data_IF_913878054766
#
_entry.id   IF_913878054766
#
_cell.length_a   1.000
_cell.length_b   1.000
_cell.length_c   1.000
_cell.angle_alpha   90.00
_cell.angle_beta   90.00
_cell.angle_gamma   90.00
#
_symmetry.space_group_name_H-M   'P 1'
#
loop_
_entity.id
_entity.type
_entity.pdbx_description
1 polymer ?
#
# COMPACT_ATOMS: atom_id res chain seq x y z
N UNK A 1 5.01 24.24 -12.53
CA UNK A 1 5.71 24.89 -12.12
C UNK A 1 7.22 24.91 -12.17
N UNK A 2 8.09 25.32 -12.19
CA UNK A 2 9.42 25.00 -11.86
C UNK A 2 10.18 26.02 -10.74
N UNK A 3 10.70 25.11 -10.15
CA UNK A 3 11.25 25.44 -8.30
C UNK A 3 12.35 24.82 -8.47
N UNK A 4 13.50 25.85 -7.58
CA UNK A 4 14.90 24.83 -7.37
C UNK A 4 14.57 25.30 -5.68
N UNK A 5 14.69 24.12 -5.34
CA UNK A 5 15.09 23.40 -3.86
C UNK A 5 16.37 22.84 -3.58
N UNK A 6 17.00 23.24 -2.06
CA UNK A 6 18.52 22.19 -2.00
C UNK A 6 17.90 21.22 -0.99
N UNK A 7 18.41 20.34 -1.04
CA UNK A 7 18.29 19.03 -0.26
C UNK A 7 19.25 18.84 0.34
N UNK A 8 19.46 17.97 1.41
CA UNK A 8 20.40 16.93 2.10
C UNK A 8 20.87 16.03 0.67
N UNK A 9 22.10 16.05 -0.10
CA UNK A 9 22.32 14.40 -0.53
C UNK A 9 22.09 13.28 0.04
N UNK A 10 22.60 12.86 1.01
CA UNK A 10 22.42 11.81 1.98
C UNK A 10 21.11 11.23 2.02
N UNK A 11 20.01 12.36 2.50
CA UNK A 11 19.28 12.12 2.72
C UNK A 11 18.23 11.61 1.35
N UNK A 12 18.71 12.38 0.03
CA UNK A 12 17.81 11.64 -0.88
C UNK A 12 18.49 10.67 -1.37
N UNK A 13 19.66 10.30 -1.10
CA UNK A 13 20.69 9.06 -1.57
C UNK A 13 19.74 7.76 -0.65
N UNK A 14 19.47 7.69 0.06
CA UNK A 14 18.84 6.73 0.93
C UNK A 14 17.03 6.93 0.89
N UNK A 15 16.57 7.99 0.51
CA UNK A 15 15.27 7.55 0.11
C UNK A 15 14.97 7.36 -1.21
N UNK A 16 15.95 7.49 -2.10
CA UNK A 16 16.03 6.75 -3.69
C UNK A 16 16.06 5.54 -3.70
N UNK A 17 17.09 4.84 -2.93
CA UNK A 17 17.21 3.60 -2.28
C UNK A 17 16.43 3.01 -1.94
N UNK A 18 15.42 3.29 -1.31
CA UNK A 18 13.94 2.67 -0.29
C UNK A 18 13.04 2.73 -1.25
N UNK A 19 13.40 3.59 -1.71
CA UNK A 19 11.60 4.30 -3.07
C UNK A 19 11.75 3.57 -4.06
N UNK A 20 12.99 3.12 -4.98
CA UNK A 20 12.97 2.95 -5.85
C UNK A 20 13.27 3.93 -7.33
N UNK A 21 12.67 5.13 -6.48
CA UNK A 21 12.91 5.93 -7.44
C UNK A 21 13.99 6.80 -8.02
N UNK A 22 14.30 7.06 -9.29
CA UNK A 22 15.47 7.61 -9.44
C UNK A 22 15.35 9.39 -9.76
N UNK A 23 14.07 9.45 -10.16
CA UNK A 23 13.39 10.57 -10.23
C UNK A 23 13.20 11.47 -9.80
N UNK A 24 14.04 12.78 -9.47
CA UNK A 24 14.02 13.34 -8.46
C UNK A 24 12.88 14.46 -8.48
N UNK A 25 12.31 14.53 -9.82
CA UNK A 25 11.01 15.48 -10.02
C UNK A 25 9.70 14.63 -9.26
N UNK A 26 9.73 12.70 -9.50
CA UNK A 26 8.72 11.92 -9.15
C UNK A 26 8.62 11.93 -7.84
N UNK A 27 10.40 11.75 -7.29
CA UNK A 27 10.84 11.32 -5.74
C UNK A 27 9.62 12.22 -4.85
N UNK A 28 9.65 13.84 -5.23
CA UNK A 28 9.52 15.10 -4.44
C UNK A 28 7.93 14.85 -4.80
N UNK A 29 7.16 14.49 -5.68
CA UNK A 29 5.99 14.66 -5.95
C UNK A 29 5.43 13.14 -5.03
N UNK A 30 6.08 12.18 -5.14
CA UNK A 30 5.31 11.08 -4.44
C UNK A 30 6.05 11.52 -2.91
N UNK A 31 6.92 12.12 -2.55
CA UNK A 31 6.92 12.62 -0.88
C UNK A 31 5.58 13.72 -0.67
N UNK A 32 5.55 14.02 -1.09
CA UNK A 32 4.73 15.26 -0.35
C UNK A 32 2.88 14.74 -1.10
N UNK A 33 2.91 14.05 -1.97
CA UNK A 33 1.46 12.77 -1.80
C UNK A 33 1.36 12.26 -0.11
N UNK A 34 2.37 11.36 -0.35
CA UNK A 34 2.75 10.72 1.20
C UNK A 34 2.27 11.23 2.69
N UNK A 35 3.37 12.18 2.72
CA UNK A 35 3.13 13.20 3.51
C UNK A 35 1.22 14.00 3.83
N UNK A 36 0.86 14.42 2.64
CA UNK A 36 -0.85 14.34 2.22
C UNK A 36 -1.46 13.56 3.06
N UNK A 37 -1.05 12.37 2.75
CA UNK A 37 -2.16 11.02 2.95
C UNK A 37 -2.01 10.82 4.43
N UNK A 38 -0.62 10.83 4.87
CA UNK A 38 -0.33 10.82 6.73
C UNK A 38 -0.93 11.55 6.99
N UNK A 39 -0.84 13.02 6.95
CA UNK A 39 -1.69 14.27 7.44
C UNK A 39 -3.18 13.87 7.64
N UNK A 40 -3.76 13.35 6.70
CA UNK A 40 -5.27 13.39 6.06
C UNK A 40 -5.86 12.32 6.74
N UNK A 41 -4.87 10.92 6.84
CA UNK A 41 -5.17 9.94 8.03
C UNK A 41 -5.05 10.15 9.16
N UNK A 42 -4.79 11.50 10.29
CA UNK A 42 -4.40 11.60 11.24
C UNK A 42 -5.91 12.44 11.72
N UNK A 43 -5.72 13.34 10.37
CA UNK A 43 -7.35 14.14 10.83
C UNK A 43 -8.50 13.29 10.96
N UNK A 44 -8.71 12.06 10.26
CA UNK A 44 -9.81 10.98 9.96
C UNK A 44 -9.74 10.53 11.17
N UNK A 45 -8.71 10.31 12.30
CA UNK A 45 -8.57 9.07 13.20
C UNK A 45 -9.08 10.13 14.46
N UNK A 46 -8.68 11.82 14.36
CA UNK A 46 -9.56 12.41 15.22
C UNK A 46 -10.82 13.16 14.97
N UNK A 47 -11.65 12.42 14.02
CA UNK A 47 -13.31 12.32 13.77
C UNK A 47 -13.41 11.24 14.52
N UNK A 48 -12.91 10.29 14.81
CA UNK A 48 -13.26 9.18 15.61
C UNK A 48 -14.20 8.49 15.13
N UNK A 49 -15.11 8.59 13.65
CA UNK A 49 -15.81 8.05 13.65
C UNK A 49 -17.33 9.28 13.79
N UNK A 50 -17.29 10.68 13.87
CA UNK A 50 -18.34 11.60 14.16
C UNK A 50 -19.03 11.41 13.67
N UNK A 51 -19.49 10.95 12.52
CA UNK A 51 -20.58 10.72 11.14
C UNK A 51 -21.42 9.48 12.20
N UNK A 52 -22.86 10.28 12.82
CA UNK A 52 -23.49 8.76 13.66
C UNK A 52 -24.44 8.09 12.64
N UNK A 53 -24.62 8.35 11.50
CA UNK A 53 -25.24 7.56 10.60
C UNK A 53 -24.67 6.66 9.51
N UNK A 54 -23.37 6.77 9.62
CA UNK A 54 -22.37 6.34 8.85
C UNK A 54 -22.62 4.91 8.80
N UNK A 55 -23.02 4.38 7.39
CA UNK A 55 -22.89 2.84 7.25
C UNK A 55 -22.10 2.43 6.21
N UNK A 56 -20.70 1.30 7.03
CA UNK A 56 -20.07 0.87 6.27
C UNK A 56 -20.25 0.62 4.87
N UNK A 57 -19.20 0.39 3.67
CA UNK A 57 -19.46 0.05 2.68
C UNK A 57 -19.61 -1.66 2.41
N UNK A 58 -20.32 -2.03 1.85
CA UNK A 58 -20.23 -3.54 1.73
C UNK A 58 -18.42 -4.24 1.30
N UNK A 59 -18.13 -5.11 2.00
CA UNK A 59 -17.05 -5.88 2.08
C UNK A 59 -16.59 -6.33 0.75
N UNK A 60 -16.16 -5.95 -0.10
CA UNK A 60 -15.66 -6.66 -1.44
C UNK A 60 -14.49 -7.86 -1.43
N UNK A 61 -15.68 -9.03 -1.31
CA UNK A 61 -15.40 -10.19 -1.44
C UNK A 61 -14.63 -10.78 -3.27
N UNK A 62 -13.38 -10.97 -3.02
CA UNK A 62 -13.09 -10.91 -4.19
C UNK A 62 -13.25 -12.42 -4.13
N UNK A 63 -14.74 -12.85 -4.91
CA UNK A 63 -14.74 -13.80 -5.66
C UNK A 63 -13.77 -14.45 -6.12
N UNK A 64 -12.74 -15.12 -5.58
CA UNK A 64 -11.71 -16.34 -6.10
C UNK A 64 -12.34 -17.21 -7.43
N UNK A 65 -12.25 -16.33 -8.32
CA UNK A 65 -13.18 -16.84 -9.91
C UNK A 65 -12.43 -18.30 -9.67
N UNK A 66 -12.72 -19.37 -9.91
CA UNK A 66 -12.83 -20.66 -9.85
C UNK A 66 -10.97 -21.37 -9.48
N UNK A 67 -10.75 -21.81 -8.38
CA UNK A 67 -10.12 -22.13 -8.27
C UNK A 67 -8.53 -22.80 -9.35
N UNK A 68 -7.87 -21.97 -9.59
CA UNK A 68 -7.05 -22.55 -10.90
C UNK A 68 -6.57 -23.94 -10.33
N UNK A 69 -7.05 -24.42 -12.23
CA UNK A 69 -6.50 -26.14 -11.72
C UNK A 69 -4.95 -25.92 -11.26
N UNK A 70 -4.87 -26.86 -10.25
CA UNK A 70 -4.02 -27.20 -9.17
C UNK A 70 -2.63 -27.22 -9.96
N UNK A 71 -1.75 -26.16 -9.61
CA UNK A 71 -0.78 -25.93 -10.43
C UNK A 71 0.45 -27.43 -10.29
N UNK A 72 0.77 -28.17 -11.15
CA UNK A 72 1.00 -29.54 -11.28
C UNK A 72 2.14 -30.17 -10.58
N UNK A 73 2.52 -28.99 -9.61
CA UNK A 73 3.43 -29.44 -8.55
C UNK A 73 2.57 -29.76 -7.18
N UNK A 74 1.38 -29.33 -7.37
CA UNK A 74 0.39 -30.03 -5.99
C UNK A 74 0.00 -31.45 -5.25
N UNK A 75 0.52 -32.45 -6.53
CA UNK A 75 -0.03 -33.43 -6.87
C UNK A 75 1.28 -34.24 -5.71
N UNK A 76 1.17 -34.80 -4.46
CA UNK A 76 1.45 -35.70 -3.61
C UNK A 76 1.50 -35.21 -2.29
N UNK A 77 0.60 -35.24 -1.05
CA UNK A 77 0.50 -36.23 -0.22
C UNK A 77 -1.03 -35.60 0.80
N UNK A 78 -2.13 -36.32 0.61
CA UNK A 78 -2.94 -36.68 1.33
C UNK A 78 -3.19 -37.95 1.42
N UNK A 79 -1.64 -38.49 1.45
CA UNK A 79 -1.98 -40.35 2.32
C UNK A 79 -1.28 -40.06 3.64
N UNK A 80 -1.98 -39.94 5.10
CA UNK A 80 -2.00 -40.35 5.82
C UNK A 80 -2.56 -40.00 7.14
N UNK A 81 -3.13 -40.84 8.08
CA UNK A 81 -3.80 -40.46 9.27
C UNK A 81 -5.72 -40.71 9.05
N UNK A 82 -5.99 -41.49 9.14
CA UNK A 82 -6.94 -41.92 10.52
C UNK A 82 -7.15 -43.52 10.56
N UNK A 83 -6.87 -43.76 11.94
CA UNK A 83 -7.09 -45.26 12.08
C UNK A 83 -8.62 -45.39 12.69
#
# INVERSE_FOLDING_TARGET
>A
MRTTVTLDDALLAEVEALSGIHDRSQLLREALLEMRHRLASQRLALLAGSEPGVVAPPRKVVQMAAEPEPAPYLSKKRARSRS
#
